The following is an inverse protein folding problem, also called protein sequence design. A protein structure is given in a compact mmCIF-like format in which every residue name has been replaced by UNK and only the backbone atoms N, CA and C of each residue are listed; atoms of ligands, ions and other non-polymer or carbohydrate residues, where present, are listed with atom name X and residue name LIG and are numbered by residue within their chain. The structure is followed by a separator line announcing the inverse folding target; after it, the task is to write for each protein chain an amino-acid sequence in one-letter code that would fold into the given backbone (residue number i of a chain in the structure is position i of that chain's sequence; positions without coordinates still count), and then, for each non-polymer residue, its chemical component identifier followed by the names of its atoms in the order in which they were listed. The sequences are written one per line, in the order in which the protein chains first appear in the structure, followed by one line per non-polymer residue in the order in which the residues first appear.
data_IF_536441715562
#
_entry.id   IF_536441715562
#
_cell.length_a   1.000
_cell.length_b   1.000
_cell.length_c   1.000
_cell.angle_alpha   90.00
_cell.angle_beta   90.00
_cell.angle_gamma   90.00
#
_symmetry.space_group_name_H-M   'P 1'
#
loop_
_entity.id
_entity.type
_entity.pdbx_description
1 polymer ?
#
# COMPACT_ATOMS: atom_id res chain seq x y z
N UNK A 1 -22.70 74.38 -27.95
CA UNK A 1 -23.77 75.02 -26.87
C UNK A 1 -24.68 74.71 -26.98
N UNK A 2 -24.84 73.55 -26.28
CA UNK A 2 -25.87 73.96 -25.04
C UNK A 2 -27.22 73.38 -24.93
N UNK A 3 -27.42 71.83 -23.85
CA UNK A 3 -28.57 72.24 -23.20
C UNK A 3 -28.84 70.77 -22.81
N UNK A 4 -28.60 70.56 -20.99
CA UNK A 4 -29.81 70.03 -20.57
C UNK A 4 -29.90 67.88 -20.48
N UNK A 5 -29.93 67.52 -19.55
CA UNK A 5 -30.23 67.36 -18.06
C UNK A 5 -29.92 66.21 -17.34
N UNK A 6 -29.44 66.58 -15.91
CA UNK A 6 -29.88 65.96 -14.99
C UNK A 6 -29.78 64.50 -14.42
N UNK A 7 -29.20 64.36 -13.81
CA UNK A 7 -29.16 63.44 -12.51
C UNK A 7 -29.69 61.70 -12.25
N UNK A 8 -29.01 61.18 -11.72
CA UNK A 8 -29.53 60.06 -10.94
C UNK A 8 -28.22 59.00 -9.95
N UNK A 9 -28.43 59.40 -8.93
CA UNK A 9 -27.41 58.39 -8.02
C UNK A 9 -27.69 57.05 -7.62
N UNK A 10 -27.11 55.93 -8.03
CA UNK A 10 -28.00 54.82 -7.26
C UNK A 10 -26.56 54.01 -6.95
N UNK A 11 -26.66 53.98 -5.13
CA UNK A 11 -25.89 53.65 -4.37
C UNK A 11 -26.12 52.49 -4.68
N UNK A 12 -25.32 50.98 -4.73
CA UNK A 12 -25.26 49.61 -4.49
C UNK A 12 -24.47 49.32 -3.53
N UNK A 13 -25.06 49.02 -2.27
CA UNK A 13 -24.66 48.12 -1.63
C UNK A 13 -24.28 46.63 -1.15
N UNK A 14 -23.00 47.05 -1.13
CA UNK A 14 -22.47 45.46 -1.38
C UNK A 14 -22.49 45.46 -0.18
N UNK A 15 -23.54 44.32 0.47
CA UNK A 15 -23.73 43.63 1.38
C UNK A 15 -22.46 42.45 1.72
N UNK A 16 -21.07 42.96 1.86
CA UNK A 16 -20.45 41.27 2.50
C UNK A 16 -20.89 40.78 3.74
N UNK A 17 -21.87 39.70 3.84
CA UNK A 17 -21.55 38.92 4.60
C UNK A 17 -20.60 38.04 5.14
N UNK A 18 -19.49 37.89 5.83
CA UNK A 18 -18.85 37.22 6.16
C UNK A 18 -19.51 35.84 6.98
N UNK A 19 -19.51 34.74 6.00
CA UNK A 19 -20.28 33.61 6.56
C UNK A 19 -18.75 33.31 8.23
N UNK A 20 -19.49 33.65 9.77
CA UNK A 20 -19.05 33.42 10.52
C UNK A 20 -18.86 31.87 10.63
N UNK A 21 -18.12 31.46 10.93
CA UNK A 21 -17.92 30.02 11.35
C UNK A 21 -18.70 29.59 12.93
N UNK A 22 -19.84 29.83 13.27
CA UNK A 22 -20.18 29.05 14.48
C UNK A 22 -20.03 28.03 14.55
N UNK A 23 -19.15 27.35 15.92
CA UNK A 23 -19.35 26.34 15.96
C UNK A 23 -21.00 26.07 17.33
N UNK A 24 -21.34 25.21 16.62
CA UNK A 24 -21.96 24.46 17.30
C UNK A 24 -21.84 23.06 18.54
N UNK A 25 -22.15 23.18 19.60
CA UNK A 25 -22.07 21.56 20.40
C UNK A 25 -23.01 20.93 20.16
N UNK A 26 -23.09 19.92 19.46
CA UNK A 26 -24.06 18.86 19.53
C UNK A 26 -23.53 17.63 19.18
N UNK A 27 -23.29 16.55 19.82
CA UNK A 27 -22.95 15.38 19.56
C UNK A 27 -24.02 14.46 18.39
N UNK A 28 -23.89 14.28 17.23
CA UNK A 28 -24.42 13.30 16.16
C UNK A 28 -23.92 12.15 15.94
N UNK A 29 -24.01 10.88 17.12
CA UNK A 29 -23.78 9.75 16.86
C UNK A 29 -23.61 9.07 15.11
N UNK A 30 -22.17 9.23 14.34
CA UNK A 30 -22.09 8.55 13.36
C UNK A 30 -22.93 6.94 12.93
N UNK A 31 -24.09 7.50 13.35
CA UNK A 31 -24.99 5.89 12.71
C UNK A 31 -25.06 5.96 11.08
N UNK A 32 -24.35 5.95 10.07
CA UNK A 32 -24.62 5.52 9.15
C UNK A 32 -23.69 4.25 8.93
N UNK A 33 -24.49 3.17 8.86
CA UNK A 33 -24.43 1.79 8.71
C UNK A 33 -24.31 1.85 6.85
N UNK A 34 -22.83 1.14 6.45
CA UNK A 34 -22.86 1.30 4.99
C UNK A 34 -23.84 0.79 4.38
N UNK A 35 -24.42 1.23 3.66
CA UNK A 35 -25.42 0.84 2.74
C UNK A 35 -24.99 -0.54 1.82
N UNK A 36 -25.96 -1.13 1.56
CA UNK A 36 -25.44 -3.26 1.32
C UNK A 36 -25.69 -2.34 -0.06
N UNK A 37 -24.58 -2.72 -0.86
CA UNK A 37 -24.27 -2.97 -2.33
C UNK A 37 -25.28 -3.87 -2.80
N UNK A 38 -26.20 -3.06 -3.59
CA UNK A 38 -26.99 -3.92 -3.85
C UNK A 38 -26.51 -4.79 -5.37
N UNK A 39 -26.43 -5.93 -4.73
CA UNK A 39 -25.85 -7.39 -5.73
C UNK A 39 -26.44 -6.89 -7.08
N UNK A 40 -25.88 -6.68 -8.18
CA UNK A 40 -26.33 -6.58 -9.91
C UNK A 40 -27.60 -8.03 -10.02
N UNK A 41 -28.30 -7.80 -11.01
CA UNK A 41 -29.81 -8.41 -11.58
C UNK A 41 -29.04 -10.13 -11.61
N UNK A 42 -27.75 -10.13 -12.75
CA UNK A 42 -27.21 -11.13 -12.92
C UNK A 42 -26.51 -12.16 -12.10
N UNK A 43 -26.34 -11.52 -10.59
CA UNK A 43 -25.42 -11.85 -9.53
C UNK A 43 -26.71 -12.91 -8.68
N UNK A 44 -28.28 -12.61 -8.67
CA UNK A 44 -28.89 -13.53 -8.16
C UNK A 44 -29.33 -14.18 -8.79
N UNK A 45 -29.19 -14.40 -10.62
CA UNK A 45 -29.68 -15.40 -11.47
C UNK A 45 -28.69 -16.54 -11.47
N UNK A 46 -27.25 -15.86 -11.17
CA UNK A 46 -25.76 -17.04 -10.73
C UNK A 46 -26.63 -18.17 -9.41
N UNK A 47 -26.72 -17.23 -8.49
CA UNK A 47 -26.87 -17.88 -7.15
C UNK A 47 -27.83 -19.06 -7.08
N UNK A 48 -28.71 -18.84 -8.24
CA UNK A 48 -30.08 -18.86 -8.99
C UNK A 48 -29.86 -20.31 -9.40
N UNK A 49 -29.03 -20.26 -10.26
CA UNK A 49 -28.11 -21.67 -11.15
C UNK A 49 -27.09 -22.21 -10.40
N UNK A 50 -26.54 -21.82 -9.28
CA UNK A 50 -25.84 -22.46 -8.42
C UNK A 50 -26.08 -23.44 -7.55
N UNK A 51 -27.74 -23.20 -6.78
CA UNK A 51 -28.42 -23.91 -6.34
C UNK A 51 -29.32 -25.13 -6.81
N UNK A 52 -29.63 -24.76 -8.33
CA UNK A 52 -30.18 -25.64 -8.77
C UNK A 52 -29.21 -26.67 -9.37
N UNK A 53 -28.02 -26.09 -9.73
CA UNK A 53 -26.75 -27.49 -9.84
C UNK A 53 -26.68 -28.05 -8.88
N UNK A 54 -26.35 -27.56 -7.58
CA UNK A 54 -26.14 -28.42 -6.22
C UNK A 54 -27.33 -29.14 -6.01
N UNK A 55 -28.61 -29.15 -6.16
CA UNK A 55 -29.31 -29.81 -5.84
C UNK A 55 -29.34 -31.46 -7.16
N UNK A 56 -29.06 -31.09 -8.40
CA UNK A 56 -28.72 -31.81 -9.20
C UNK A 56 -27.77 -32.41 -8.72
N UNK A 57 -26.58 -32.18 -8.62
CA UNK A 57 -25.31 -33.03 -8.04
C UNK A 57 -26.01 -33.75 -6.59
N UNK A 58 -27.41 -33.72 -6.14
CA UNK A 58 -27.58 -34.63 -5.46
C UNK A 58 -27.06 -34.25 -3.72
N UNK A 59 -26.47 -32.89 -3.60
CA UNK A 59 -26.08 -31.65 -2.90
C UNK A 59 -26.82 -30.91 -2.20
N UNK A 60 -28.29 -31.26 -2.30
CA UNK A 60 -29.58 -30.04 -2.09
C UNK A 60 -29.02 -29.92 -0.47
N UNK A 61 -28.97 -28.36 -0.54
CA UNK A 61 -28.55 -27.43 0.47
C UNK A 61 -26.90 -27.27 1.32
N UNK A 62 -26.10 -27.57 0.41
CA UNK A 62 -24.77 -27.02 0.58
C UNK A 62 -24.20 -25.41 0.30
N UNK A 63 -25.24 -24.83 -0.50
CA UNK A 63 -25.16 -23.74 -1.20
C UNK A 63 -25.67 -22.84 0.26
N UNK A 64 -27.07 -23.34 1.00
CA UNK A 64 -27.39 -22.31 2.50
C UNK A 64 -25.90 -22.55 2.91
N UNK A 65 -25.43 -23.73 3.38
CA UNK A 65 -24.62 -23.75 4.69
C UNK A 65 -23.51 -23.19 3.81
N UNK A 66 -22.99 -23.05 3.09
CA UNK A 66 -21.85 -21.95 2.52
C UNK A 66 -22.00 -20.73 2.65
N UNK A 67 -23.29 -20.02 2.20
CA UNK A 67 -23.73 -19.04 2.78
C UNK A 67 -23.95 -18.94 4.30
N UNK A 68 -24.49 -19.56 5.18
CA UNK A 68 -24.63 -19.45 6.74
C UNK A 68 -22.80 -19.63 7.24
N UNK A 69 -21.77 -20.43 6.59
CA UNK A 69 -20.50 -19.91 6.85
C UNK A 69 -19.83 -18.58 6.39
N UNK A 70 -19.97 -18.56 5.39
CA UNK A 70 -20.15 -17.39 4.81
C UNK A 70 -20.41 -15.75 5.50
N UNK A 71 -21.45 -16.00 6.25
CA UNK A 71 -21.98 -14.81 7.03
C UNK A 71 -21.49 -15.13 8.57
N UNK A 72 -21.18 -16.47 9.17
CA UNK A 72 -20.33 -16.09 10.41
C UNK A 72 -18.83 -15.74 10.55
N UNK A 73 -18.18 -15.86 8.69
CA UNK A 73 -16.77 -15.77 8.75
C UNK A 73 -17.16 -14.13 8.66
N UNK A 74 -17.78 -13.13 8.60
CA UNK A 74 -18.10 -11.90 8.07
C UNK A 74 -18.79 -11.71 9.45
N UNK A 75 -19.24 -11.96 10.62
CA UNK A 75 -19.93 -11.70 12.00
C UNK A 75 -18.68 -11.87 12.40
N UNK A 76 -17.70 -12.69 12.16
CA UNK A 76 -16.40 -12.67 13.01
C UNK A 76 -15.21 -11.36 12.74
N UNK A 77 -14.99 -11.45 11.84
CA UNK A 77 -14.16 -10.75 10.67
C UNK A 77 -14.98 -8.91 11.20
N UNK A 78 -15.94 -8.82 11.48
CA UNK A 78 -16.30 -7.52 12.36
C UNK A 78 -15.80 -7.24 13.58
N UNK A 79 -16.52 -8.43 14.00
CA UNK A 79 -15.95 -8.50 15.64
C UNK A 79 -14.49 -8.67 16.02
N UNK A 80 -13.34 -8.85 14.99
CA UNK A 80 -12.39 -8.60 15.01
C UNK A 80 -11.75 -7.38 14.71
N UNK A 81 -12.11 -6.61 13.98
CA UNK A 81 -12.12 -5.58 13.76
C UNK A 81 -12.16 -4.56 14.80
N UNK A 82 -13.26 -4.72 15.30
CA UNK A 82 -13.70 -3.87 16.41
C UNK A 82 -13.31 -3.97 17.72
N UNK A 83 -12.36 -4.94 17.78
CA UNK A 83 -11.57 -5.46 18.76
C UNK A 83 -10.04 -5.06 18.76
N UNK A 84 -9.37 -4.99 17.36
CA UNK A 84 -8.66 -4.20 16.66
C UNK A 84 -8.45 -2.73 16.78
N UNK A 85 -9.31 -2.60 16.61
CA UNK A 85 -9.71 -0.90 16.80
C UNK A 85 -9.67 -0.37 18.04
N UNK A 86 -9.78 -1.11 19.17
CA UNK A 86 -10.00 -1.15 20.37
C UNK A 86 -8.56 -1.29 21.28
N UNK A 87 -7.82 -1.98 20.75
CA UNK A 87 -6.39 -2.54 20.96
C UNK A 87 -5.24 -1.41 19.86
N UNK A 88 -5.46 -0.86 19.64
CA UNK A 88 -4.87 0.41 18.43
C UNK A 88 -5.13 1.33 18.98
N UNK A 89 -5.81 1.59 19.80
CA UNK A 89 -6.25 2.98 20.27
C UNK A 89 -4.80 4.20 20.41
N UNK A 90 -4.61 4.76 19.57
CA UNK A 90 -3.68 5.67 19.29
C UNK A 90 -4.70 7.10 19.37
N UNK A 91 -4.30 8.20 20.17
CA UNK A 91 -5.12 9.35 20.26
C UNK A 91 -4.91 10.62 18.87
N UNK A 92 -4.54 9.67 17.77
CA UNK A 92 -4.67 10.79 16.68
C UNK A 92 -5.38 10.42 15.87
N UNK A 93 -6.06 11.34 15.10
CA UNK A 93 -6.90 11.43 13.74
C UNK A 93 -6.08 10.91 12.24
N UNK A 94 -5.25 9.58 12.76
CA UNK A 94 -4.87 8.95 11.26
C UNK A 94 -4.97 7.59 12.49
N UNK A 95 -5.77 7.42 13.45
CA UNK A 95 -5.99 5.96 14.18
C UNK A 95 -6.40 4.96 13.18
N UNK A 96 -7.48 5.24 12.34
CA UNK A 96 -8.04 4.05 11.46
C UNK A 96 -7.62 4.16 10.41
N UNK A 97 -6.20 4.77 9.94
CA UNK A 97 -5.52 4.35 8.62
C UNK A 97 -4.69 3.08 8.27
N UNK A 98 -4.55 2.64 9.47
CA UNK A 98 -3.51 1.13 9.75
C UNK A 98 -4.45 0.13 9.32
N UNK A 99 -5.82 -0.07 9.98
CA UNK A 99 -6.37 -1.21 9.69
C UNK A 99 -7.33 -0.81 8.49
N UNK A 100 -7.44 0.28 7.92
CA UNK A 100 -8.37 0.18 6.33
C UNK A 100 -6.59 -0.01 5.33
N UNK A 101 -5.62 -0.27 5.27
CA UNK A 101 -4.32 -0.11 4.62
C UNK A 101 -4.72 -1.80 4.65
N UNK A 102 -4.65 -2.64 5.64
CA UNK A 102 -4.41 -3.87 6.06
C UNK A 102 -6.21 -5.47 5.46
N UNK A 103 -6.92 -4.28 5.71
CA UNK A 103 -8.12 -4.85 4.88
C UNK A 103 -8.45 -4.50 4.04
N UNK A 104 -8.45 -3.49 3.68
CA UNK A 104 -8.74 -2.84 1.84
C UNK A 104 -7.00 -2.80 1.08
N UNK A 105 -6.25 -3.32 1.09
CA UNK A 105 -5.19 -3.44 0.57
C UNK A 105 -5.09 -4.93 -0.11
N UNK A 106 -5.72 -5.52 -0.29
CA UNK A 106 -5.54 -7.03 -0.39
C UNK A 106 -6.01 -7.17 -1.64
N UNK A 107 -6.74 -6.51 -2.51
CA UNK A 107 -6.66 -6.29 -3.84
C UNK A 107 -6.12 -4.85 -4.52
N UNK A 108 -5.08 -4.81 -3.47
CA UNK A 108 -4.45 -3.65 -4.26
C UNK A 108 -4.32 -2.16 -4.22
N UNK A 109 -5.68 -2.08 -3.44
CA UNK A 109 -6.08 -0.12 -3.07
C UNK A 109 -5.87 0.06 -1.88
N UNK A 110 -5.05 0.09 -1.30
CA UNK A 110 -4.94 0.67 -0.01
C UNK A 110 -5.10 2.07 -0.47
N UNK A 111 -6.19 2.98 0.56
CA UNK A 111 -7.04 4.32 0.70
C UNK A 111 -5.75 5.31 0.35
N UNK A 112 -4.67 5.09 1.10
CA UNK A 112 -3.50 6.16 1.06
C UNK A 112 -2.81 6.25 0.00
N UNK A 113 -2.70 4.53 -1.02
CA UNK A 113 -2.17 4.09 -2.17
C UNK A 113 -2.81 3.87 -3.41
N UNK A 114 -4.18 5.08 -3.02
CA UNK A 114 -5.46 4.92 -4.57
C UNK A 114 -4.75 6.04 -5.61
N UNK A 115 -4.22 5.32 -6.27
CA UNK A 115 -4.45 5.81 -7.71
C UNK A 115 -5.57 5.79 -8.20
N UNK A 116 -6.10 7.08 -8.37
CA UNK A 116 -7.93 7.00 -8.91
C UNK A 116 -7.62 6.45 -10.33
N UNK A 117 -8.09 5.05 -10.27
CA UNK A 117 -8.21 4.11 -11.30
C UNK A 117 -8.91 5.13 -12.91
N UNK A 118 -9.72 6.32 -12.40
CA UNK A 118 -9.71 6.84 -13.62
C UNK A 118 -9.15 8.05 -14.26
N UNK A 119 -7.76 7.95 -13.15
CA UNK A 119 -7.10 9.07 -14.16
C UNK A 119 -5.77 8.19 -13.95
N UNK A 120 -5.77 7.09 -14.10
CA UNK A 120 -4.58 5.84 -15.41
C UNK A 120 -3.52 5.77 -13.37
N UNK A 121 -2.52 4.38 -13.75
CA UNK A 121 -1.45 4.49 -13.21
C UNK A 121 -0.72 5.63 -12.90
N UNK A 122 -0.14 5.95 -11.66
CA UNK A 122 0.70 6.93 -10.87
C UNK A 122 1.77 7.30 -11.60
N UNK A 123 2.07 5.97 -12.20
CA UNK A 123 3.49 5.69 -12.68
C UNK A 123 3.20 6.08 -14.34
N UNK A 124 3.53 7.35 -14.59
CA UNK A 124 3.51 7.07 -16.10
C UNK A 124 4.67 6.37 -16.45
N UNK A 125 4.57 5.86 -17.44
CA UNK A 125 5.78 4.61 -18.26
C UNK A 125 6.91 5.21 -18.32
N UNK A 126 6.60 6.63 -18.66
CA UNK A 126 7.66 7.94 -19.01
C UNK A 126 8.80 7.80 -17.89
N UNK A 127 8.36 7.65 -16.92
CA UNK A 127 9.32 8.10 -15.76
C UNK A 127 9.06 9.60 -15.19
N UNK A 128 8.69 10.01 -13.53
CA UNK A 128 8.74 11.53 -13.77
C UNK A 128 10.22 12.12 -14.40
N UNK A 129 10.29 12.61 -15.18
CA UNK A 129 11.60 13.07 -16.08
C UNK A 129 12.33 13.95 -14.80
N UNK A 130 13.92 13.77 -14.95
CA UNK A 130 14.92 14.71 -13.77
C UNK A 130 14.30 15.88 -14.37
N UNK A 131 13.65 17.35 -13.60
CA UNK A 131 13.96 18.48 -13.76
C UNK A 131 15.58 19.05 -14.31
N UNK A 132 15.65 19.90 -15.21
CA UNK A 132 16.64 20.74 -15.71
C UNK A 132 17.45 21.17 -14.21
N UNK A 133 18.48 20.94 -14.12
CA UNK A 133 19.55 21.37 -13.23
C UNK A 133 19.79 21.05 -11.63
N UNK A 134 19.08 20.11 -11.41
CA UNK A 134 19.27 19.32 -9.92
C UNK A 134 20.14 18.10 -9.70
N UNK A 135 20.68 17.73 -8.66
CA UNK A 135 21.80 16.78 -8.95
C UNK A 135 20.84 15.73 -9.04
N UNK A 136 21.94 14.62 -10.37
CA UNK A 136 21.47 13.07 -10.27
C UNK A 136 22.00 12.30 -9.62
N UNK A 137 21.40 11.82 -8.87
CA UNK A 137 22.20 10.28 -8.29
C UNK A 137 21.68 8.53 -9.41
N UNK A 138 22.60 8.22 -10.15
CA UNK A 138 22.06 7.44 -10.69
C UNK A 138 22.69 6.18 -10.11
N UNK A 139 21.64 4.96 -10.18
CA UNK A 139 21.76 3.66 -9.19
C UNK A 139 21.39 2.33 -10.59
N UNK A 140 22.40 1.64 -10.61
CA UNK A 140 22.76 0.26 -11.73
C UNK A 140 22.02 -0.98 -10.85
N UNK A 141 21.06 -1.06 -10.74
CA UNK A 141 20.63 -2.06 -9.81
C UNK A 141 20.67 -3.26 -10.85
N UNK A 142 20.51 -4.51 -10.28
CA UNK A 142 20.62 -5.76 -10.67
C UNK A 142 20.04 -6.93 -9.62
N UNK A 143 18.52 -7.42 -10.61
CA UNK A 143 18.13 -8.58 -9.57
C UNK A 143 19.02 -9.89 -9.39
N UNK A 144 19.18 -10.59 -8.63
CA UNK A 144 20.02 -12.20 -8.54
C UNK A 144 19.18 -12.99 -8.27
N UNK A 145 19.53 -14.32 -8.33
CA UNK A 145 19.18 -15.30 -7.41
C UNK A 145 20.71 -15.58 -6.88
N UNK A 146 20.08 -15.58 -5.25
CA UNK A 146 21.61 -15.52 -4.28
C UNK A 146 21.03 -16.89 -3.37
N UNK A 147 21.84 -17.39 -2.83
CA UNK A 147 21.96 -17.77 -1.24
C UNK A 147 22.08 -17.21 -0.17
N UNK A 148 21.04 -16.53 0.22
CA UNK A 148 20.85 -15.77 1.13
C UNK A 148 21.15 -16.02 2.72
N UNK A 149 22.11 -15.74 3.92
CA UNK A 149 22.84 -16.88 4.74
C UNK A 149 21.78 -15.21 5.91
N UNK A 150 21.26 -16.29 6.47
CA UNK A 150 20.62 -15.68 7.83
C UNK A 150 21.69 -15.69 9.25
N UNK A 151 22.59 -16.17 9.32
CA UNK A 151 22.76 -15.79 10.71
C UNK A 151 24.35 -16.41 10.69
N UNK A 152 25.44 -16.27 11.46
CA UNK A 152 26.57 -16.95 11.85
C UNK A 152 27.00 -18.23 11.96
N UNK A 153 25.91 -19.31 12.28
CA UNK A 153 26.01 -20.51 12.24
C UNK A 153 26.23 -20.62 10.33
N UNK A 154 25.73 -20.02 9.26
CA UNK A 154 25.53 -20.39 8.24
C UNK A 154 24.01 -20.80 7.49
N UNK A 155 23.16 -21.13 8.48
CA UNK A 155 21.83 -21.13 7.98
C UNK A 155 21.45 -20.08 6.71
N UNK A 156 20.90 -20.75 5.63
CA UNK A 156 20.94 -19.92 4.83
C UNK A 156 19.36 -20.78 3.72
N UNK A 157 18.90 -19.43 3.07
CA UNK A 157 17.56 -19.58 2.18
C UNK A 157 17.62 -19.27 1.05
N UNK A 158 17.62 -20.14 -0.35
CA UNK A 158 17.87 -19.68 -1.53
C UNK A 158 16.57 -18.98 -2.18
N UNK A 159 16.73 -17.48 -2.03
CA UNK A 159 16.09 -16.16 -2.67
C UNK A 159 16.60 -15.52 -3.72
N UNK A 160 16.09 -14.00 -3.90
CA UNK A 160 16.29 -13.20 -4.34
C UNK A 160 16.37 -11.93 -4.25
N UNK A 161 17.49 -11.51 -4.28
CA UNK A 161 18.20 -9.88 -3.92
C UNK A 161 18.44 -9.03 -5.19
N UNK A 162 17.91 -7.81 -4.68
CA UNK A 162 18.87 -6.55 -4.97
C UNK A 162 19.92 -6.34 -4.75
N UNK A 163 21.13 -6.14 -5.60
CA UNK A 163 22.37 -5.24 -5.84
C UNK A 163 22.30 -3.97 -6.46
N UNK A 164 23.78 -3.56 -5.87
CA UNK A 164 24.27 -2.43 -7.49
C UNK A 164 24.79 -3.82 -8.12
N UNK A 165 25.08 -3.01 -8.87
CA UNK A 165 25.53 -3.92 -10.57
C UNK A 165 27.29 -4.04 -10.48
N UNK A 166 27.80 -2.98 -9.66
CA UNK A 166 29.28 -2.39 -9.38
C UNK A 166 29.42 -3.27 -8.44
N UNK A 167 28.58 -3.75 -7.31
CA UNK A 167 28.85 -4.96 -6.35
C UNK A 167 28.25 -6.55 -6.52
N UNK A 168 28.28 -6.65 -7.46
CA UNK A 168 27.90 -7.83 -7.90
C UNK A 168 28.97 -9.04 -7.94
N UNK A 169 30.13 -9.42 -8.23
CA UNK A 169 30.85 -9.93 -8.25
C UNK A 169 31.21 -10.07 -6.46
N UNK A 170 31.33 -8.60 -5.55
CA UNK A 170 31.61 -9.05 -4.13
C UNK A 170 30.67 -10.07 -3.42
N UNK A 171 29.08 -9.71 -3.99
CA UNK A 171 28.12 -10.71 -3.44
C UNK A 171 28.34 -11.67 -3.49
N UNK A 172 28.59 -11.83 -4.98
CA UNK A 172 29.13 -13.20 -5.23
C UNK A 172 30.15 -14.61 -4.77
N UNK A 173 31.04 -13.12 -4.31
CA UNK A 173 32.37 -13.32 -3.16
C UNK A 173 31.92 -14.28 -1.79
N UNK A 174 30.98 -13.35 -1.50
CA UNK A 174 30.39 -13.77 -0.24
C UNK A 174 29.60 -14.83 -0.60
N UNK A 175 28.77 -15.04 -1.10
CA UNK A 175 28.08 -16.24 -1.49
C UNK A 175 28.85 -17.49 -1.50
N UNK A 176 29.78 -17.63 -2.52
CA UNK A 176 30.88 -18.35 -2.23
C UNK A 176 31.54 -18.91 -1.32
N UNK A 177 31.93 -17.72 -0.48
CA UNK A 177 32.78 -17.81 0.83
C UNK A 177 31.81 -18.72 2.05
N UNK A 178 30.47 -18.50 2.10
CA UNK A 178 29.83 -18.64 2.93
C UNK A 178 29.30 -20.27 2.71
N UNK A 179 29.04 -20.64 1.57
CA UNK A 179 28.96 -21.90 1.34
C UNK A 179 30.23 -22.99 1.44
N UNK A 180 31.47 -22.61 0.70
CA UNK A 180 32.85 -22.98 1.68
C UNK A 180 32.77 -23.16 3.33
N UNK A 181 32.60 -22.10 3.90
CA UNK A 181 32.92 -22.12 5.49
C UNK A 181 31.26 -23.16 5.72
N UNK A 182 30.64 -23.47 5.38
CA UNK A 182 29.11 -24.76 5.40
C UNK A 182 30.23 -25.80 5.19
N UNK A 183 30.97 -26.17 3.99
CA UNK A 183 31.23 -27.86 4.35
C UNK A 183 32.33 -27.81 5.28
N UNK A 184 33.02 -26.70 5.54
CA UNK A 184 34.48 -26.63 6.23
C UNK A 184 33.73 -27.33 8.21
N UNK A 185 34.54 -28.18 8.58
CA UNK A 185 34.49 -28.72 10.24
C UNK A 185 35.21 -27.45 11.17
N UNK A 186 34.33 -27.24 12.02
CA UNK A 186 34.31 -26.56 13.13
C UNK A 186 33.65 -24.85 12.92
N UNK A 187 33.72 -24.40 14.02
CA UNK A 187 32.96 -22.19 13.89
C UNK A 187 33.46 -21.35 12.65
N UNK A 188 32.99 -21.44 11.74
CA UNK A 188 33.49 -20.22 10.05
C UNK A 188 32.60 -19.78 10.53
N UNK A 189 32.25 -18.36 10.16
CA UNK A 189 30.68 -17.50 10.23
C UNK A 189 30.90 -16.95 8.61
N UNK A 190 31.74 -17.67 7.77
CA UNK A 190 31.95 -16.99 6.68
C UNK A 190 32.14 -15.50 6.22
N UNK A 191 31.31 -14.57 5.40
CA UNK A 191 31.40 -13.66 5.16
C UNK A 191 30.38 -12.82 6.42
N UNK A 192 29.49 -13.36 7.14
CA UNK A 192 28.90 -13.41 8.11
C UNK A 192 29.52 -12.40 8.83
N UNK A 193 29.62 -11.20 9.10
CA UNK A 193 29.59 -9.91 10.27
C UNK A 193 29.06 -9.85 11.59
N UNK A 194 29.33 -9.14 12.60
CA UNK A 194 28.63 -9.15 13.60
C UNK A 194 28.19 -7.67 13.68
N UNK A 195 26.66 -7.06 13.22
CA UNK A 195 26.25 -5.82 13.35
C UNK A 195 26.37 -5.77 11.79
N UNK A 196 26.08 -3.89 11.48
CA UNK A 196 26.18 -3.78 10.24
C UNK A 196 27.73 -3.17 9.86
N UNK A 197 28.62 -4.14 9.41
CA UNK A 197 29.99 -4.37 9.41
C UNK A 197 30.19 -4.52 7.87
N UNK A 198 28.94 -3.83 6.89
CA UNK A 198 29.67 -3.98 5.62
C UNK A 198 29.47 -5.54 4.67
N UNK A 199 28.74 -6.09 4.99
CA UNK A 199 28.40 -7.46 4.61
C UNK A 199 27.67 -6.99 3.24
N UNK A 200 27.87 -7.50 2.21
CA UNK A 200 26.97 -7.58 0.81
C UNK A 200 25.92 -8.43 0.68
N UNK A 201 26.08 -9.05 1.32
CA UNK A 201 24.62 -10.09 1.44
C UNK A 201 23.81 -9.20 2.33
N UNK A 202 23.22 -8.36 2.12
CA UNK A 202 22.04 -7.45 2.82
C UNK A 202 21.26 -6.33 2.46
N UNK A 203 20.18 -6.25 2.91
CA UNK A 203 18.82 -5.23 2.10
C UNK A 203 19.41 -4.61 1.50
N UNK A 204 19.21 -3.96 0.07
CA UNK A 204 19.85 -3.09 -0.69
C UNK A 204 19.14 -1.33 0.15
N UNK A 205 19.84 -0.59 0.48
CA UNK A 205 19.33 1.03 0.84
C UNK A 205 19.95 1.93 0.00
N UNK A 206 18.71 2.66 -0.91
CA UNK A 206 19.91 3.53 -1.56
C UNK A 206 18.80 4.95 -1.12
N UNK A 207 19.60 5.75 -1.14
CA UNK A 207 19.69 7.61 -0.31
C UNK A 207 19.70 8.28 -1.37
N UNK A 208 18.35 9.40 -1.36
CA UNK A 208 18.68 10.46 -2.16
C UNK A 208 18.46 11.61 -1.21
N UNK A 209 18.85 13.04 -1.36
CA UNK A 209 18.31 14.24 -0.98
C UNK A 209 16.82 15.00 -0.93
N UNK A 210 15.94 15.39 -0.54
CA UNK A 210 14.69 16.04 -0.62
C UNK A 210 15.43 17.39 -2.08
N UNK A 211 14.85 17.11 -3.29
CA UNK A 211 15.70 18.05 -4.28
C UNK A 211 16.43 16.94 -5.52
N UNK A 212 16.98 16.18 -4.65
CA UNK A 212 17.66 15.11 -5.60
C UNK A 212 16.95 14.34 -6.83
N UNK A 213 17.37 14.39 -8.13
CA UNK A 213 16.22 13.27 -8.93
C UNK A 213 17.56 12.48 -8.82
N UNK A 214 16.81 10.32 -8.69
CA UNK A 214 17.35 9.67 -8.51
C UNK A 214 17.03 9.06 -9.89
N UNK A 215 17.81 8.22 -10.80
CA UNK A 215 17.69 7.91 -11.93
C UNK A 215 17.70 6.21 -11.95
N UNK A 216 17.18 5.45 -11.65
CA UNK A 216 17.56 3.94 -11.79
C UNK A 216 17.40 2.96 -12.68
N UNK A 217 18.05 2.11 -13.27
CA UNK A 217 18.37 1.14 -14.12
C UNK A 217 18.14 -0.30 -13.75
N UNK A 218 17.23 -0.65 -13.90
CA UNK A 218 16.72 -2.15 -13.44
C UNK A 218 17.67 -3.05 -14.64
N UNK A 219 18.36 -3.83 -14.03
CA UNK A 219 18.68 -5.27 -15.32
C UNK A 219 18.46 -6.64 -14.61
#
# INVERSE_FOLDING_TARGET
MALMLQSVLLAGSLVATPWLFAAAPGEESHQEHATPVAMPGWTQQLKGQTVVENAMEGRAGNAEKMEMQHHRLMEKLEAQAQKDAKAQQTSGGFNQMSMMHQYMGQDGSSFLLMSDGSKGEPVTTSGGKCPAGVPVKQYDVSMINIEITLNRWLDFYPGYMYVLTQDLDKVRGEEAKNKAAREKDGFDPGAVTTGLQGDMIQPLVLRVNQGDCMKMTLR
#
